data_IF_848103141210
#
_entry.id   IF_848103141210
#
_cell.length_a   1.000
_cell.length_b   1.000
_cell.length_c   1.000
_cell.angle_alpha   90.00
_cell.angle_beta   90.00
_cell.angle_gamma   90.00
#
_symmetry.space_group_name_H-M   'P 1'
#
loop_
_entity.id
_entity.type
_entity.pdbx_description
1 polymer ?
#
# COMPACT_ATOMS: atom_id res chain seq x y z
N UNK A 1 -10.97 -3.35 -10.78
CA UNK A 1 -10.77 -1.95 -11.47
C UNK A 1 -9.81 -1.45 -11.40
N UNK A 2 -9.27 -1.44 -12.49
CA UNK A 2 -7.29 -0.82 -12.53
C UNK A 2 -7.72 0.63 -12.84
N UNK A 3 -7.08 1.81 -11.90
CA UNK A 3 -6.80 3.02 -12.07
C UNK A 3 -5.97 3.59 -12.42
N UNK A 4 -5.85 4.06 -13.23
CA UNK A 4 -4.64 4.54 -14.14
C UNK A 4 -4.65 5.76 -13.88
N UNK A 5 -3.81 6.52 -13.35
CA UNK A 5 -2.86 7.93 -13.97
C UNK A 5 -1.55 8.26 -13.70
N UNK A 6 -1.93 9.35 -14.47
CA UNK A 6 -0.15 9.90 -15.15
C UNK A 6 -0.10 11.07 -13.79
N UNK A 7 0.98 10.88 -13.33
CA UNK A 7 1.68 12.05 -12.94
C UNK A 7 2.56 13.01 -14.18
N UNK A 8 2.60 13.97 -14.32
CA UNK A 8 3.54 14.97 -14.86
C UNK A 8 5.03 15.20 -14.20
N UNK A 9 4.38 14.84 -12.69
CA UNK A 9 5.48 16.02 -11.97
C UNK A 9 5.94 14.75 -11.04
N UNK A 10 7.16 14.75 -10.71
CA UNK A 10 7.75 13.79 -9.56
C UNK A 10 8.45 15.04 -8.42
N UNK A 11 8.16 14.57 -7.22
CA UNK A 11 8.68 16.08 -7.00
C UNK A 11 10.12 15.62 -6.01
N UNK A 12 10.54 16.14 -4.83
CA UNK A 12 11.71 15.82 -3.96
C UNK A 12 11.81 14.65 -3.30
N UNK A 13 12.88 13.91 -3.81
CA UNK A 13 12.80 12.81 -3.18
C UNK A 13 11.87 11.99 -3.58
N UNK A 14 11.42 11.69 -4.85
CA UNK A 14 11.30 10.91 -5.74
C UNK A 14 9.53 10.78 -5.43
N UNK A 15 9.16 11.21 -4.57
CA UNK A 15 7.73 11.57 -3.98
C UNK A 15 6.44 11.71 -5.43
N UNK A 16 5.62 11.00 -5.57
CA UNK A 16 4.38 10.90 -6.28
C UNK A 16 3.12 11.35 -5.05
N UNK A 17 2.65 12.64 -5.36
CA UNK A 17 1.62 12.64 -4.84
C UNK A 17 0.26 12.06 -5.55
N UNK A 18 -0.94 11.64 -4.96
CA UNK A 18 -1.87 11.20 -5.20
C UNK A 18 -2.99 11.95 -5.03
N UNK A 19 -3.83 11.98 -5.80
CA UNK A 19 -5.69 12.46 -5.35
C UNK A 19 -6.02 12.13 -4.65
N UNK A 20 -7.16 12.94 -3.91
CA UNK A 20 -8.06 12.30 -2.86
C UNK A 20 -8.82 11.38 -3.99
N UNK A 21 -9.02 11.55 -4.67
CA UNK A 21 -10.33 10.75 -5.76
C UNK A 21 -9.44 9.60 -6.08
N UNK A 22 -8.24 9.53 -6.65
CA UNK A 22 -7.35 7.96 -6.96
C UNK A 22 -7.29 7.49 -5.66
N UNK A 23 -6.95 8.05 -3.96
CA UNK A 23 -6.87 7.08 -2.83
C UNK A 23 -8.51 6.84 -2.55
N UNK A 24 -9.32 7.28 -3.14
CA UNK A 24 -10.42 6.49 -2.22
C UNK A 24 -10.62 5.22 -3.44
N UNK A 25 -10.57 5.58 -4.59
CA UNK A 25 -11.33 4.81 -5.68
C UNK A 25 -10.13 3.30 -5.36
N UNK A 26 -8.87 3.48 -5.17
CA UNK A 26 -7.79 2.50 -4.56
C UNK A 26 -7.98 2.22 -3.21
N UNK A 27 -9.08 2.33 -1.90
CA UNK A 27 -9.35 2.35 -1.07
C UNK A 27 -8.11 2.40 -0.12
N UNK A 28 -7.14 3.39 0.03
CA UNK A 28 -6.04 3.50 0.15
C UNK A 28 -6.18 5.20 0.90
N UNK A 29 -5.64 5.11 2.46
CA UNK A 29 -5.72 6.10 3.09
C UNK A 29 -4.29 6.41 3.97
N UNK A 30 -3.96 7.52 4.58
CA UNK A 30 -2.68 7.98 5.02
C UNK A 30 -1.85 7.01 5.89
N UNK A 31 -1.05 6.61 6.00
CA UNK A 31 -0.22 5.37 6.63
C UNK A 31 -0.37 3.97 5.81
N UNK A 32 -1.17 3.82 5.02
CA UNK A 32 -1.27 2.60 4.64
C UNK A 32 0.38 2.08 3.61
N UNK A 33 0.90 0.76 3.87
CA UNK A 33 1.62 0.49 2.99
C UNK A 33 1.39 0.12 1.60
N UNK A 34 1.91 0.30 0.81
CA UNK A 34 1.56 -0.08 -0.65
C UNK A 34 2.82 -0.68 -1.29
N UNK A 35 3.06 -1.58 -2.44
CA UNK A 35 3.63 -2.38 -2.78
C UNK A 35 4.14 -1.15 -4.45
N UNK A 36 4.94 -1.75 -4.37
CA UNK A 36 5.07 -0.31 -5.79
C UNK A 36 6.40 -1.55 -7.01
N UNK A 37 5.69 -1.92 -8.18
CA UNK A 37 5.98 -1.71 -9.43
C UNK A 37 6.15 -1.87 -10.47
N UNK A 38 7.18 -2.13 -11.35
CA UNK A 38 7.19 -1.29 -12.50
C UNK A 38 6.73 -2.54 -13.96
N UNK A 39 5.83 -2.27 -14.90
CA UNK A 39 5.81 -3.23 -15.56
C UNK A 39 6.56 -2.85 -17.16
N UNK A 40 7.53 -3.31 -17.36
CA UNK A 40 8.43 -3.42 -18.25
C UNK A 40 7.99 -3.17 -19.26
N UNK A 41 6.67 -3.82 -19.78
CA UNK A 41 6.02 -3.50 -21.25
C UNK A 41 5.46 -2.40 -21.07
N UNK A 42 4.26 -1.90 -20.52
CA UNK A 42 3.75 -1.15 -20.80
C UNK A 42 4.21 0.46 -19.72
N UNK A 43 5.52 0.58 -19.11
CA UNK A 43 6.10 1.24 -18.91
C UNK A 43 5.29 1.84 -17.42
N UNK A 44 4.31 1.35 -16.77
CA UNK A 44 3.90 1.85 -15.61
C UNK A 44 4.47 1.63 -14.46
N UNK A 45 3.96 2.82 -13.80
CA UNK A 45 4.32 2.24 -11.86
C UNK A 45 3.08 1.63 -11.88
N UNK A 46 2.85 0.70 -10.83
CA UNK A 46 1.41 -0.08 -10.47
C UNK A 46 1.58 -0.10 -8.89
N UNK A 47 1.03 0.50 -7.94
CA UNK A 47 0.49 0.41 -6.88
C UNK A 47 -0.44 0.02 -6.40
N UNK A 48 -0.21 -0.87 -5.42
CA UNK A 48 -0.97 -2.13 -4.59
C UNK A 48 -1.34 -1.78 -3.74
N UNK A 49 -2.17 -2.47 -2.52
CA UNK A 49 -2.32 -2.11 -1.46
C UNK A 49 -1.61 -3.46 -0.87
N UNK A 50 -0.36 -3.04 0.34
CA UNK A 50 0.46 -4.03 0.53
C UNK A 50 -0.35 -5.37 1.10
N UNK A 51 -0.51 -6.60 0.99
CA UNK A 51 -0.66 -7.76 1.41
C UNK A 51 -0.87 -7.70 2.81
N UNK A 52 -1.34 -7.56 3.76
CA UNK A 52 -1.45 -7.77 5.31
C UNK A 52 -0.65 -9.09 5.62
N UNK A 53 0.86 -8.93 5.44
CA UNK A 53 0.87 -10.00 6.07
C UNK A 53 0.80 -10.49 7.57
N UNK A 54 0.11 -11.63 7.69
CA UNK A 54 -0.74 -11.59 8.89
C UNK A 54 0.60 -12.15 10.46
N UNK A 55 1.86 -11.55 10.48
CA UNK A 55 2.99 -11.42 11.23
C UNK A 55 2.23 -11.11 12.73
N UNK A 56 1.09 -10.36 12.93
CA UNK A 56 0.94 -9.50 14.14
C UNK A 56 -0.30 -10.62 15.03
N UNK A 57 -0.79 -11.49 14.14
CA UNK A 57 -1.75 -12.52 15.57
C UNK A 57 -1.04 -13.49 16.47
N UNK A 58 0.34 -13.77 16.43
CA UNK A 58 0.79 -14.86 16.82
C UNK A 58 1.33 -13.93 17.78
N UNK A 59 1.60 -13.22 18.71
CA UNK A 59 2.44 -12.32 19.57
C UNK A 59 1.50 -12.12 21.04
N UNK A 60 0.11 -11.91 20.55
CA UNK A 60 -0.83 -11.86 21.34
C UNK A 60 -1.30 -12.77 22.17
N UNK A 61 -1.40 -14.53 21.85
CA UNK A 61 -1.99 -15.83 22.27
C UNK A 61 -1.18 -16.60 22.97
N UNK A 62 0.43 -15.75 23.13
CA UNK A 62 1.37 -16.36 24.44
C UNK A 62 1.03 -15.89 25.46
N UNK A 63 0.63 -14.80 26.09
CA UNK A 63 0.79 -13.89 27.06
C UNK A 63 -0.50 -14.68 27.95
N UNK A 64 -1.69 -15.24 27.53
CA UNK A 64 -2.72 -15.64 28.80
C UNK A 64 -2.67 -16.99 28.67
N UNK A 65 -1.50 -17.71 29.29
CA UNK A 65 -1.06 -19.08 29.84
C UNK A 65 -0.93 -18.90 31.43
N UNK A 66 -2.05 -18.39 31.77
CA UNK A 66 -2.08 -18.80 33.34
C UNK A 66 -3.55 -19.26 33.86
N UNK A 67 -3.41 -20.55 33.63
CA UNK A 67 -4.53 -20.87 35.05
C UNK A 67 -3.99 -21.72 36.11
N UNK A 68 -4.68 -21.88 36.97
CA UNK A 68 -4.69 -22.17 38.73
C UNK A 68 -4.13 -23.29 38.65
#
# INVERSE_FOLDING_TARGET
MKVLFDTRRIQKLGRVALSEQLLRNAGLEEGDQVDIYFDAITKRIIIEPAAQVAEQVASQNLASGRKA
#
